data_IF_812767068109
#
_entry.id   IF_812767068109
#
_cell.length_a   1.000
_cell.length_b   1.000
_cell.length_c   1.000
_cell.angle_alpha   90.00
_cell.angle_beta   90.00
_cell.angle_gamma   90.00
#
_symmetry.space_group_name_H-M   'P 1'
#
loop_
_entity.id
_entity.type
_entity.pdbx_description
1 polymer ?
#
# COMPACT_ATOMS: atom_id res chain seq x y z
N UNK A 1 1.27 -15.89 -12.17
CA UNK A 1 0.00 -16.21 -12.64
C UNK A 1 -0.91 -17.62 -11.71
N UNK A 2 -1.74 -16.90 -10.50
CA UNK A 2 -2.18 -18.10 -9.79
C UNK A 2 -2.50 -19.29 -10.44
N UNK A 3 -1.79 -20.39 -10.30
CA UNK A 3 -2.96 -22.05 -11.38
C UNK A 3 -2.64 -22.63 -9.99
N UNK A 4 -4.08 -22.39 -9.73
CA UNK A 4 -4.65 -23.81 -8.74
C UNK A 4 -4.90 -24.99 -9.82
N UNK A 5 -3.65 -26.12 -9.63
CA UNK A 5 -3.63 -27.44 -9.72
C UNK A 5 -3.43 -28.23 -8.61
N UNK A 6 -5.18 -29.22 -8.69
CA UNK A 6 -5.06 -29.96 -7.75
C UNK A 6 -5.65 -29.73 -6.12
N UNK A 7 -6.26 -29.07 -5.65
CA UNK A 7 -6.79 -29.64 -4.30
C UNK A 7 -6.09 -29.51 -2.70
N UNK A 8 -4.43 -29.25 -3.42
CA UNK A 8 -4.00 -29.18 -1.65
C UNK A 8 -2.57 -28.74 -1.55
N UNK A 9 -2.32 -27.61 -2.20
CA UNK A 9 -1.60 -26.51 -2.28
C UNK A 9 -1.44 -25.38 -2.73
N UNK A 10 -0.74 -24.34 -2.34
CA UNK A 10 -0.44 -22.63 -2.62
C UNK A 10 0.82 -22.90 -3.10
N UNK A 11 0.99 -22.71 -4.53
CA UNK A 11 2.22 -22.88 -5.36
C UNK A 11 2.80 -20.74 -5.81
N UNK A 12 3.36 -20.66 -5.44
CA UNK A 12 3.82 -19.38 -6.24
C UNK A 12 5.16 -19.71 -6.69
N UNK A 13 5.16 -19.28 -8.27
CA UNK A 13 6.25 -19.14 -9.33
C UNK A 13 7.07 -18.23 -9.23
N UNK A 14 8.22 -17.92 -9.02
CA UNK A 14 9.09 -16.79 -9.27
C UNK A 14 9.70 -16.60 -11.24
N UNK A 15 8.91 -17.50 -11.54
CA UNK A 15 9.49 -17.34 -13.42
C UNK A 15 8.64 -16.31 -13.74
N UNK A 16 9.17 -15.22 -14.55
CA UNK A 16 8.68 -13.69 -14.80
C UNK A 16 8.77 -12.65 -13.97
N UNK A 17 7.81 -11.60 -13.48
CA UNK A 17 7.53 -10.19 -12.54
C UNK A 17 7.55 -11.22 -11.02
N UNK A 18 8.29 -10.71 -9.98
CA UNK A 18 8.09 -11.01 -8.53
C UNK A 18 6.90 -11.25 -8.50
N UNK A 19 6.34 -12.29 -8.10
CA UNK A 19 4.75 -12.92 -7.43
C UNK A 19 4.57 -11.60 -6.28
N UNK A 20 2.96 -11.22 -6.18
CA UNK A 20 2.86 -10.08 -5.48
C UNK A 20 1.99 -11.29 -3.92
N UNK A 21 2.44 -11.20 -2.96
CA UNK A 21 2.18 -11.56 -1.73
C UNK A 21 0.74 -10.91 -1.04
N UNK A 22 0.40 -9.69 -0.97
CA UNK A 22 -0.54 -8.94 -0.48
C UNK A 22 -0.44 -7.95 -1.98
N UNK A 23 -1.72 -7.92 -2.53
CA UNK A 23 -1.80 -7.09 -3.99
C UNK A 23 -3.10 -5.83 -3.22
N UNK A 24 -2.56 -4.77 -3.51
CA UNK A 24 -3.21 -3.31 -3.70
C UNK A 24 -4.32 -3.27 -4.31
N UNK A 25 -5.39 -2.52 -4.15
CA UNK A 25 -6.77 -2.85 -4.59
C UNK A 25 -7.02 -1.22 -4.11
N UNK A 26 -7.97 -0.66 -5.22
CA UNK A 26 -8.61 0.74 -4.55
C UNK A 26 -8.83 0.39 -2.97
N UNK A 27 -8.95 -0.78 -2.51
CA UNK A 27 -9.72 -0.81 -1.50
C UNK A 27 -8.16 -0.85 -0.08
N UNK A 28 -7.31 -1.21 -0.32
CA UNK A 28 -6.51 -1.31 0.72
C UNK A 28 -5.74 0.01 1.60
N UNK A 29 -6.27 1.47 0.86
CA UNK A 29 -5.73 2.38 1.30
C UNK A 29 -5.51 3.03 2.55
N UNK A 30 -4.75 4.08 2.83
CA UNK A 30 -4.71 4.95 4.47
C UNK A 30 -4.71 5.98 3.85
N UNK A 31 -5.92 6.43 4.70
CA UNK A 31 -6.38 8.14 4.45
C UNK A 31 -5.46 9.00 5.37
N UNK A 32 -4.48 10.07 5.06
CA UNK A 32 -4.38 11.27 5.91
C UNK A 32 -4.43 12.55 5.61
N UNK A 33 -5.08 13.17 6.92
CA UNK A 33 -5.13 15.20 6.66
C UNK A 33 -3.76 15.46 6.55
N UNK A 34 -3.76 16.51 5.74
CA UNK A 34 -2.24 17.03 5.47
C UNK A 34 -2.61 18.09 5.79
N UNK A 35 -2.72 18.66 7.56
CA UNK A 35 -2.72 19.90 8.26
C UNK A 35 -1.70 20.62 7.59
N UNK A 36 -2.52 22.15 7.87
CA UNK A 36 -1.73 23.46 7.76
C UNK A 36 -2.17 23.13 5.95
N UNK A 37 -2.75 22.42 4.98
CA UNK A 37 -2.59 22.59 3.89
C UNK A 37 -3.93 23.41 3.51
N UNK A 38 -4.17 24.19 2.55
CA UNK A 38 -5.28 24.85 1.76
C UNK A 38 -5.24 24.77 0.23
N UNK A 39 -6.15 25.15 -0.41
CA UNK A 39 -6.09 25.34 -1.69
C UNK A 39 -4.84 25.02 -3.00
N UNK A 40 -3.80 26.37 -2.47
CA UNK A 40 -2.53 26.74 -2.90
C UNK A 40 -1.44 25.49 -2.78
N UNK A 41 -1.30 25.21 -1.08
CA UNK A 41 -0.51 24.00 -1.01
C UNK A 41 -1.01 22.63 -1.56
N UNK A 42 -2.10 22.22 -1.67
CA UNK A 42 -3.18 20.78 -2.39
C UNK A 42 -2.27 21.14 -3.97
N UNK A 43 -2.44 22.39 -4.54
CA UNK A 43 -2.15 22.67 -6.12
C UNK A 43 -0.04 22.89 -5.86
N UNK A 44 0.80 23.43 -4.90
CA UNK A 44 2.08 23.29 -4.82
C UNK A 44 2.39 22.06 -4.59
N UNK A 45 1.14 20.89 -4.16
CA UNK A 45 1.94 19.60 -3.77
C UNK A 45 1.72 18.50 -4.95
N UNK A 46 0.51 18.91 -5.31
CA UNK A 46 0.14 18.29 -6.78
C UNK A 46 0.74 18.33 -7.88
N UNK A 47 1.48 19.57 -8.61
CA UNK A 47 2.34 20.14 -9.49
C UNK A 47 3.92 18.77 -9.43
N UNK A 48 3.78 18.71 -8.52
CA UNK A 48 4.87 17.48 -8.80
C UNK A 48 4.64 16.50 -8.91
N UNK A 49 5.45 15.75 -9.95
CA UNK A 49 5.13 14.29 -11.07
C UNK A 49 5.31 12.82 -10.21
N UNK A 50 6.29 13.01 -9.64
CA UNK A 50 6.71 11.43 -8.40
C UNK A 50 6.48 11.51 -7.23
N UNK A 51 5.91 10.46 -7.15
CA UNK A 51 5.25 10.02 -5.46
C UNK A 51 6.31 11.06 -4.40
N UNK A 52 7.80 10.68 -4.14
CA UNK A 52 8.46 10.56 -3.30
C UNK A 52 8.56 12.11 -3.14
N UNK A 53 8.46 13.32 -4.41
CA UNK A 53 8.14 14.54 -5.02
C UNK A 53 7.42 15.41 -3.83
N UNK A 54 6.21 14.53 -3.96
CA UNK A 54 5.11 15.02 -3.40
C UNK A 54 4.97 14.69 -2.01
N UNK A 55 5.67 13.72 -1.57
CA UNK A 55 6.02 13.12 -0.01
C UNK A 55 7.01 13.96 0.47
N UNK A 56 8.15 14.63 -0.04
CA UNK A 56 9.42 15.70 0.48
C UNK A 56 8.44 16.79 0.35
N UNK A 57 7.54 17.27 -0.48
CA UNK A 57 6.97 18.99 -0.29
C UNK A 57 6.39 18.68 0.96
N UNK A 58 5.10 17.50 1.24
CA UNK A 58 4.23 17.22 2.28
C UNK A 58 5.58 17.67 3.94
N UNK A 59 6.20 16.85 3.43
CA UNK A 59 7.18 16.23 4.93
C UNK A 59 8.20 18.10 5.25
N UNK A 60 8.30 19.00 3.93
CA UNK A 60 9.26 20.26 4.50
C UNK A 60 8.18 21.15 5.19
N UNK A 61 7.21 21.29 4.29
CA UNK A 61 5.93 22.21 4.98
C UNK A 61 4.54 22.05 5.43
N UNK A 62 4.40 20.93 5.54
CA UNK A 62 3.06 20.63 5.86
C UNK A 62 3.63 19.37 7.13
N UNK A 63 2.08 18.90 7.34
CA UNK A 63 2.08 17.59 8.42
C UNK A 63 1.20 16.81 8.18
N UNK A 64 1.47 15.28 8.28
CA UNK A 64 0.56 14.26 8.07
C UNK A 64 0.05 13.44 9.38
N UNK A 65 -1.68 13.82 9.81
CA UNK A 65 -2.04 13.42 10.57
C UNK A 65 -3.13 11.90 9.93
N UNK A 66 -2.84 10.75 10.76
CA UNK A 66 -3.91 9.38 10.24
C UNK A 66 -5.09 9.48 10.90
N UNK A 67 -6.08 9.53 9.59
CA UNK A 67 -7.41 9.44 9.50
C UNK A 67 -8.40 8.05 9.62
N UNK A 68 -7.70 7.19 9.06
CA UNK A 68 -8.20 5.95 9.21
C UNK A 68 -8.30 4.76 7.77
N UNK A 69 -8.66 3.86 7.60
CA UNK A 69 -8.38 2.96 6.31
C UNK A 69 -9.87 3.45 5.31
N UNK A 70 -9.51 3.70 3.64
CA UNK A 70 -10.38 3.81 2.98
C UNK A 70 -11.48 2.84 2.74
N UNK A 71 -11.32 1.86 3.27
CA UNK A 71 -12.60 1.01 3.16
C UNK A 71 -12.75 -0.20 4.32
N UNK A 72 -13.69 -0.20 5.40
CA UNK A 72 -14.14 -0.55 6.25
C UNK A 72 -14.25 -2.20 5.88
N UNK A 73 -14.31 -2.81 4.83
CA UNK A 73 -13.68 -4.56 4.97
C UNK A 73 -12.09 -4.55 5.09
N UNK A 74 -11.31 -3.97 4.45
CA UNK A 74 -10.37 -3.88 4.68
C UNK A 74 -9.61 -3.38 6.42
N UNK A 75 -10.53 -2.42 6.91
CA UNK A 75 -10.07 -2.65 8.22
C UNK A 75 -10.58 -3.66 9.53
N UNK A 76 -12.12 -3.85 8.71
CA UNK A 76 -12.24 -5.05 9.75
C UNK A 76 -11.44 -6.43 9.26
N UNK A 77 -10.76 -6.57 7.88
CA UNK A 77 -10.23 -7.69 7.84
C UNK A 77 -8.48 -7.63 8.58
N UNK A 78 -8.09 -6.26 8.96
CA UNK A 78 -6.40 -6.17 9.25
C UNK A 78 -6.93 -5.87 11.16
N UNK A 79 -7.69 -5.77 11.59
CA UNK A 79 -8.29 -5.77 12.70
C UNK A 79 -8.04 -7.24 13.23
N UNK A 80 -8.73 -8.33 12.31
CA UNK A 80 -8.52 -9.88 12.69
C UNK A 80 -7.54 -10.42 12.64
N UNK A 81 -6.59 -9.86 12.17
CA UNK A 81 -4.69 -10.25 12.19
C UNK A 81 -4.16 -9.69 13.71
N UNK A 82 -4.75 -8.08 13.88
CA UNK A 82 -4.56 -7.70 14.78
C UNK A 82 -5.14 -6.11 15.33
N UNK A 83 -5.44 -6.11 16.55
CA UNK A 83 -6.66 -4.88 16.71
C UNK A 83 -6.32 -3.50 16.52
N UNK A 84 -4.73 -3.39 16.67
CA UNK A 84 -4.00 -2.10 16.56
C UNK A 84 -3.03 -2.87 15.20
N UNK A 85 -3.46 -3.38 13.99
CA UNK A 85 -2.46 -3.43 13.00
C UNK A 85 -2.75 -2.31 11.97
N UNK A 86 -3.76 -1.50 12.14
CA UNK A 86 -4.04 -0.15 11.46
C UNK A 86 -3.30 0.60 11.45
N UNK A 87 -2.42 0.97 12.75
CA UNK A 87 -1.60 2.02 13.20
C UNK A 87 -0.19 1.39 12.74
N UNK A 88 0.00 0.36 12.70
CA UNK A 88 1.52 -0.31 12.34
C UNK A 88 1.46 -0.05 11.29
N UNK A 89 0.75 -1.03 9.75
CA UNK A 89 0.18 -0.80 8.74
C UNK A 89 0.11 0.92 7.83
N UNK A 90 -0.47 2.07 9.10
CA UNK A 90 -0.46 3.40 8.01
C UNK A 90 1.20 3.96 8.67
N UNK A 91 1.85 3.47 9.85
CA UNK A 91 3.37 3.75 9.99
C UNK A 91 4.23 3.39 8.63
N UNK A 92 4.20 1.92 8.49
CA UNK A 92 4.72 1.19 7.29
C UNK A 92 4.75 1.89 5.85
N UNK A 93 3.54 2.34 5.88
CA UNK A 93 3.27 3.18 4.46
C UNK A 93 4.13 4.41 4.70
N UNK A 94 4.09 4.80 6.05
CA UNK A 94 4.69 6.58 5.79
C UNK A 94 6.16 6.44 5.71
N UNK A 95 6.57 5.39 6.58
CA UNK A 95 8.54 4.69 6.82
C UNK A 95 8.92 4.45 5.30
N UNK A 96 7.86 3.75 4.40
CA UNK A 96 8.00 3.55 2.50
C UNK A 96 8.08 4.76 1.99
N UNK A 97 7.15 5.79 2.42
CA UNK A 97 7.23 6.90 1.73
C UNK A 97 8.20 8.10 2.05
N UNK A 98 9.47 8.01 2.77
CA UNK A 98 10.08 8.38 3.19
C UNK A 98 9.95 9.65 3.91
N UNK A 99 8.54 9.53 4.54
CA UNK A 99 8.21 10.55 5.63
C UNK A 99 9.11 11.06 6.58
N UNK A 100 9.17 9.66 7.37
CA UNK A 100 10.51 9.89 8.49
C UNK A 100 11.57 9.32 8.36
N UNK A 101 12.36 10.04 7.30
CA UNK A 101 13.33 10.06 6.39
C UNK A 101 13.78 8.50 5.21
N UNK A 102 14.99 7.98 4.75
CA UNK A 102 15.26 7.21 3.52
C UNK A 102 15.18 5.75 4.14
N UNK A 103 14.28 5.23 3.68
CA UNK A 103 14.00 3.70 3.98
C UNK A 103 13.98 2.29 3.13
N UNK A 104 14.66 1.53 3.25
CA UNK A 104 14.72 0.80 2.22
C UNK A 104 13.50 -0.03 1.80
N UNK A 105 13.19 -0.62 1.06
CA UNK A 105 11.74 -0.66 0.73
C UNK A 105 11.96 -2.44 0.94
N UNK A 106 12.60 -3.00 1.84
CA UNK A 106 12.46 -4.96 1.98
C UNK A 106 11.62 -4.79 3.30
N UNK A 107 10.39 -5.67 3.71
CA UNK A 107 9.76 -5.42 4.66
C UNK A 107 10.27 -5.50 5.96
N UNK A 108 11.44 -6.41 6.10
CA UNK A 108 12.76 -6.21 7.17
C UNK A 108 13.03 -4.34 7.86
N UNK A 109 13.09 -3.80 6.43
CA UNK A 109 13.98 -2.38 6.30
C UNK A 109 12.68 -1.68 7.02
N UNK A 110 11.50 -1.58 6.91
CA UNK A 110 10.39 -1.10 6.66
C UNK A 110 9.68 -1.52 8.42
N UNK A 111 9.66 -2.25 8.83
CA UNK A 111 9.54 -3.25 10.15
C UNK A 111 10.66 -2.69 11.02
N UNK A 112 12.21 -2.17 10.82
CA UNK A 112 13.66 -1.41 11.63
C UNK A 112 12.75 0.17 11.76
N UNK A 113 11.87 0.07 10.57
CA UNK A 113 11.61 1.53 10.89
C UNK A 113 10.09 2.08 11.52
N UNK A 114 9.59 1.03 11.83
CA UNK A 114 8.25 0.97 12.53
C UNK A 114 8.87 1.02 13.83
N UNK A 115 9.80 0.39 14.46
CA UNK A 115 10.35 -0.43 15.41
C UNK A 115 10.87 0.80 16.31
N UNK A 116 11.74 1.66 15.62
CA UNK A 116 12.14 2.72 15.73
C UNK A 116 11.41 3.97 16.14
N UNK A 117 10.03 4.43 15.31
CA UNK A 117 9.28 5.14 15.26
C UNK A 117 7.97 4.75 16.42
N UNK A 118 7.75 3.48 16.85
CA UNK A 118 6.94 3.25 17.91
C UNK A 118 5.39 3.49 18.21
N UNK A 119 4.84 3.84 17.10
CA UNK A 119 3.91 4.01 16.70
C UNK A 119 2.29 3.97 17.58
N UNK A 120 2.58 3.02 18.18
CA UNK A 120 1.75 2.06 19.47
C UNK A 120 2.17 2.31 20.57
N UNK A 121 3.42 2.86 21.15
CA UNK A 121 4.03 3.06 22.18
C UNK A 121 4.15 1.65 23.14
N UNK A 122 4.69 0.80 22.14
CA UNK A 122 4.31 -0.82 23.38
C UNK A 122 6.01 -0.84 23.87
N UNK A 123 6.15 -1.55 25.10
CA UNK A 123 7.00 -1.41 25.63
C UNK A 123 8.31 -2.53 25.35
N UNK A 124 7.90 -3.37 24.36
CA UNK A 124 8.92 -4.40 23.75
C UNK A 124 8.92 -4.27 22.21
N UNK A 125 9.53 -3.01 21.79
CA UNK A 125 9.00 -2.47 20.09
C UNK A 125 9.52 -3.38 19.01
N UNK A 126 11.24 -3.66 19.49
CA UNK A 126 11.70 -4.93 19.07
C UNK A 126 11.17 -6.27 18.83
N UNK A 127 10.87 -6.62 19.14
CA UNK A 127 9.78 -7.53 19.52
C UNK A 127 8.52 -8.13 19.17
N UNK A 128 7.84 -7.51 19.20
CA UNK A 128 6.40 -6.74 18.96
C UNK A 128 6.18 -6.39 17.24
N UNK A 129 6.63 -5.57 16.67
CA UNK A 129 6.56 -5.01 15.96
C UNK A 129 6.95 -6.20 14.74
N UNK A 130 7.92 -6.72 14.67
CA UNK A 130 8.64 -7.88 13.95
C UNK A 130 7.27 -9.09 13.63
N UNK A 131 7.00 -9.40 14.95
CA UNK A 131 5.95 -10.42 15.02
C UNK A 131 4.66 -10.19 14.53
N UNK A 132 3.62 -8.84 14.61
CA UNK A 132 3.37 -8.21 13.88
C UNK A 132 3.09 -8.41 12.56
N UNK A 133 4.10 -7.99 12.15
CA UNK A 133 4.41 -8.37 10.34
C UNK A 133 4.70 -9.47 9.91
N UNK A 134 4.99 -10.40 10.74
CA UNK A 134 4.81 -11.87 10.28
C UNK A 134 3.35 -12.36 10.34
N UNK A 135 2.52 -11.98 11.19
CA UNK A 135 1.30 -11.97 10.88
C UNK A 135 0.55 -11.22 10.09
N UNK A 136 0.65 -10.41 10.09
CA UNK A 136 0.17 -9.73 8.59
C UNK A 136 0.67 -10.54 7.00
N UNK A 137 1.67 -10.46 7.28
CA UNK A 137 2.43 -11.50 5.83
C UNK A 137 1.76 -13.10 5.84
N UNK A 138 1.77 -13.60 6.87
CA UNK A 138 0.95 -15.02 7.04
C UNK A 138 0.08 -15.01 6.42
N UNK A 139 -0.98 -14.12 6.91
CA UNK A 139 -2.57 -14.10 6.80
C UNK A 139 -2.72 -13.64 5.44
N UNK A 140 -1.83 -12.89 4.76
CA UNK A 140 -2.18 -12.62 3.58
C UNK A 140 -1.63 -13.55 2.62
N UNK A 141 -0.79 -14.37 3.18
CA UNK A 141 -0.37 -15.48 2.23
C UNK A 141 -1.24 -16.23 2.26
N UNK A 142 -1.97 -16.80 3.47
CA UNK A 142 -2.77 -17.64 3.56
C UNK A 142 -4.64 -17.36 3.23
N UNK A 143 -4.81 -16.31 2.32
CA UNK A 143 -6.28 -15.90 1.98
C UNK A 143 -6.52 -14.48 2.28
N UNK A 144 -6.00 -13.71 2.87
CA UNK A 144 -6.38 -12.45 3.56
C UNK A 144 -6.34 -11.66 2.16
N UNK A 145 -7.18 -10.83 2.16
CA UNK A 145 -7.70 -10.03 1.07
C UNK A 145 -8.51 -8.48 1.40
N UNK A 146 -8.07 -7.68 0.96
CA UNK A 146 -8.34 -6.33 1.38
C UNK A 146 -9.60 -5.89 0.63
N UNK A 147 -10.37 -6.48 -0.39
CA UNK A 147 -11.75 -6.38 -0.72
C UNK A 147 -13.04 -7.47 -0.40
N UNK A 148 -12.36 -8.70 0.66
CA UNK A 148 -13.66 -9.69 0.64
C UNK A 148 -13.09 -9.97 2.56
N UNK A 149 -14.58 -10.10 3.06
CA UNK A 149 -14.78 -10.21 4.49
C UNK A 149 -13.96 -11.32 4.64
N UNK A 150 -12.87 -11.36 5.20
CA UNK A 150 -12.15 -12.27 6.33
C UNK A 150 -12.16 -12.77 7.86
N UNK A 151 -12.50 -13.88 7.90
CA UNK A 151 -13.15 -14.24 8.95
C UNK A 151 -11.73 -15.13 9.93
N UNK A 152 -10.52 -14.99 9.62
CA UNK A 152 -9.51 -15.61 10.29
C UNK A 152 -9.21 -16.64 9.57
N UNK A 153 -9.90 -17.80 8.78
CA UNK A 153 -9.66 -18.65 8.62
C UNK A 153 -8.45 -18.40 7.11
N UNK A 154 -7.19 -19.36 7.35
CA UNK A 154 -5.98 -19.72 6.85
C UNK A 154 -6.73 -21.26 5.50
N UNK A 155 -6.53 -20.42 4.67
CA UNK A 155 -6.66 -21.71 3.23
C UNK A 155 -5.50 -22.09 3.00
N UNK A 156 -4.88 -22.93 3.45
CA UNK A 156 -4.05 -23.75 3.59
C UNK A 156 -4.11 -25.24 3.91
N UNK A 157 -4.64 -25.96 2.71
CA UNK A 157 -4.70 -27.34 3.17
C UNK A 157 -3.67 -28.58 3.18
N UNK A 158 -2.66 -28.04 2.82
CA UNK A 158 -1.71 -29.26 2.81
C UNK A 158 -0.63 -28.64 2.60
N UNK A 159 -0.07 -27.41 2.62
CA UNK A 159 1.62 -26.22 3.04
C UNK A 159 1.70 -25.44 2.15
N UNK A 160 3.01 -25.01 1.70
CA UNK A 160 3.72 -24.08 0.74
C UNK A 160 4.59 -24.90 -0.12
N UNK A 161 5.07 -24.67 -1.60
CA UNK A 161 5.66 -25.19 -2.39
C UNK A 161 6.22 -23.79 -2.95
N UNK A 162 7.66 -22.97 -2.29
CA UNK A 162 8.25 -22.15 -3.50
C UNK A 162 9.07 -22.90 -4.25
N UNK A 163 8.91 -22.14 -5.76
CA UNK A 163 10.15 -22.63 -6.40
C UNK A 163 11.08 -21.54 -6.96
N UNK A 164 12.18 -21.40 -6.45
CA UNK A 164 13.15 -19.62 -6.75
C UNK A 164 13.51 -19.92 -8.01
N UNK A 165 13.89 -18.80 -8.57
CA UNK A 165 14.43 -18.60 -10.26
C UNK A 165 15.68 -19.93 -10.89
N UNK A 166 15.87 -20.36 -9.74
CA UNK A 166 17.40 -21.44 -10.32
C UNK A 166 16.19 -22.93 -10.24
N UNK A 167 15.16 -22.78 -10.11
CA UNK A 167 14.26 -24.68 -10.21
C UNK A 167 14.32 -25.20 -8.80
N UNK A 168 14.97 -24.48 -7.26
CA UNK A 168 15.21 -25.29 -5.79
C UNK A 168 13.80 -25.15 -5.72
N UNK A 169 12.77 -26.02 -5.38
CA UNK A 169 11.68 -26.51 -4.65
C UNK A 169 12.20 -26.56 -3.08
N UNK A 170 11.44 -25.27 -2.55
CA UNK A 170 11.69 -25.00 -1.12
C UNK A 170 10.24 -25.50 -0.99
N UNK A 171 9.92 -26.58 0.29
CA UNK A 171 8.77 -27.36 0.26
C UNK A 171 8.96 -26.86 1.82
N UNK A 172 7.60 -26.18 2.41
CA UNK A 172 8.17 -25.83 4.21
C UNK A 172 6.53 -26.77 4.73
N UNK A 173 5.80 -28.05 4.20
CA UNK A 173 4.80 -28.97 5.09
C UNK A 173 5.28 -28.82 6.41
N UNK A 174 6.79 -29.11 6.65
CA UNK A 174 6.90 -29.63 7.95
C UNK A 174 7.70 -28.47 8.94
N UNK A 175 7.63 -27.18 8.87
CA UNK A 175 8.22 -26.03 9.28
C UNK A 175 7.37 -25.44 9.87
N UNK A 176 7.56 -25.05 11.14
CA UNK A 176 6.49 -24.22 11.48
C UNK A 176 6.31 -23.03 11.19
N UNK A 177 5.31 -22.27 11.52
CA UNK A 177 4.73 -21.23 10.87
C UNK A 177 5.61 -19.95 11.12
N UNK A 178 6.52 -19.97 11.74
CA UNK A 178 7.29 -19.21 12.60
C UNK A 178 8.38 -19.39 11.20
N UNK A 179 8.48 -20.49 10.99
CA UNK A 179 9.97 -20.27 10.24
C UNK A 179 9.30 -20.32 8.72
N UNK A 180 7.95 -20.15 8.20
CA UNK A 180 7.81 -19.62 7.50
C UNK A 180 7.52 -18.10 7.65
N UNK A 181 6.90 -17.28 8.50
CA UNK A 181 7.10 -16.09 8.90
C UNK A 181 8.33 -15.51 8.77
N UNK A 182 9.20 -15.72 9.53
CA UNK A 182 10.66 -15.42 8.71
C UNK A 182 11.25 -15.50 7.63
N UNK A 183 10.87 -16.70 7.24
CA UNK A 183 10.80 -16.85 5.52
C UNK A 183 10.03 -15.50 4.63
N UNK A 184 9.01 -14.98 4.55
CA UNK A 184 8.32 -13.69 4.07
C UNK A 184 8.76 -12.85 4.74
N UNK A 185 8.98 -12.72 6.26
CA UNK A 185 10.19 -11.42 6.01
C UNK A 185 10.89 -11.13 5.81
N UNK A 186 11.87 -11.97 5.46
CA UNK A 186 13.28 -11.43 4.79
C UNK A 186 13.15 -11.60 3.48
N UNK A 187 12.39 -12.01 2.81
CA UNK A 187 11.67 -12.38 1.60
C UNK A 187 11.42 -11.48 0.67
N UNK A 188 10.40 -10.33 1.56
CA UNK A 188 9.43 -9.98 0.80
C UNK A 188 9.76 -8.34 0.83
N UNK A 189 9.12 -7.47 0.31
CA UNK A 189 9.09 -5.84 -0.15
C UNK A 189 7.93 -5.18 -0.11
N UNK A 190 8.16 -3.89 0.25
CA UNK A 190 6.82 -3.06 0.14
C UNK A 190 7.17 -2.36 -1.71
N UNK A 191 6.05 -2.08 -2.15
CA UNK A 191 6.17 -1.31 -3.39
C UNK A 191 5.14 -0.67 -3.60
N UNK A 192 4.68 0.33 -4.19
CA UNK A 192 3.96 1.68 -4.53
C UNK A 192 2.71 1.40 -5.40
N UNK A 193 1.85 1.22 -5.55
CA UNK A 193 1.20 2.17 -7.03
C UNK A 193 0.92 3.76 -6.90
N UNK A 194 1.34 4.24 -8.02
CA UNK A 194 2.05 5.22 -8.34
C UNK A 194 1.16 6.26 -9.06
N UNK A 195 0.15 5.80 -10.25
CA UNK A 195 -0.85 6.42 -11.21
C UNK A 195 -1.80 5.97 -11.24
N UNK A 196 -2.39 6.48 -11.16
CA UNK A 196 -4.54 6.74 -11.33
C UNK A 196 -4.72 7.94 -12.45
N UNK A 197 -5.82 7.63 -13.03
CA UNK A 197 -6.55 8.57 -13.47
C UNK A 197 -6.97 10.11 -12.65
N UNK A 198 -7.16 10.08 -11.62
CA UNK A 198 -7.23 11.19 -10.43
C UNK A 198 -6.25 11.95 -10.14
N UNK A 199 -5.14 10.53 -10.16
CA UNK A 199 -3.76 11.63 -10.10
C UNK A 199 -3.48 12.54 -11.19
N UNK A 200 -3.36 12.04 -12.56
CA UNK A 200 -3.08 12.16 -13.56
C UNK A 200 -3.81 13.81 -13.83
N UNK A 201 -4.99 13.96 -13.46
CA UNK A 201 -5.97 14.75 -13.25
C UNK A 201 -5.53 16.01 -12.10
N UNK A 202 -5.04 15.41 -11.13
CA UNK A 202 -5.00 16.44 -10.13
C UNK A 202 -3.93 17.39 -10.44
N UNK A 203 -2.36 16.42 -10.90
CA UNK A 203 -1.60 17.17 -11.83
C UNK A 203 -1.43 18.12 -12.87
N UNK A 204 -2.42 17.92 -13.96
CA UNK A 204 -2.91 18.61 -14.39
C UNK A 204 -3.55 20.06 -14.12
N UNK A 205 -4.47 20.07 -12.93
CA UNK A 205 -5.51 20.93 -12.22
C UNK A 205 -4.75 21.88 -11.49
N UNK A 206 -3.21 21.42 -10.97
CA UNK A 206 -2.53 22.13 -10.45
C UNK A 206 -1.63 22.70 -11.34
N UNK A 207 -1.14 22.39 -12.25
CA UNK A 207 -0.09 22.90 -13.45
C UNK A 207 -1.39 24.35 -13.90
N UNK A 208 -2.09 23.88 -14.26
CA UNK A 208 -3.16 25.00 -14.84
C UNK A 208 -3.48 26.49 -13.49
N UNK A 209 -3.31 26.05 -12.82
CA UNK A 209 -3.59 26.76 -10.97
C UNK A 209 -2.12 27.37 -10.83
N UNK A 210 -1.07 26.87 -11.12
CA UNK A 210 0.03 27.43 -11.23
C UNK A 210 0.08 28.36 -12.45
N UNK A 211 -0.40 27.91 -13.34
CA UNK A 211 -0.50 29.15 -14.82
C UNK A 211 -1.56 30.47 -14.82
N UNK A 212 -2.39 29.94 -13.37
CA UNK A 212 -3.67 31.73 -13.71
C UNK A 212 -4.72 31.05 -14.44
N UNK A 213 -5.02 29.67 -14.68
CA UNK A 213 -6.04 29.34 -15.34
C UNK A 213 -6.93 28.44 -15.17
N UNK A 214 -7.89 27.62 -15.61
CA UNK A 214 -8.86 26.76 -15.54
C UNK A 214 -8.74 25.57 -15.97
N UNK A 215 -8.60 24.07 -15.99
CA UNK A 215 -8.88 23.25 -17.30
C UNK A 215 -10.51 23.35 -17.40
N UNK A 216 -10.48 23.39 -18.95
CA UNK A 216 -11.42 23.33 -19.28
C UNK A 216 -12.11 21.55 -19.54
N UNK A 217 -13.70 21.85 -19.43
CA UNK A 217 -13.46 20.85 -19.30
C UNK A 217 -13.65 19.20 -20.43
N UNK A 218 -13.47 19.87 -21.39
CA UNK A 218 -12.96 19.13 -22.32
C UNK A 218 -11.63 18.50 -22.22
N UNK A 219 -10.72 19.42 -21.06
CA UNK A 219 -9.26 18.95 -20.61
C UNK A 219 -9.51 18.45 -19.56
N UNK A 220 -10.48 18.14 -19.16
CA UNK A 220 -10.87 16.91 -17.72
C UNK A 220 -10.76 15.85 -18.60
N UNK A 221 -11.89 15.69 -19.00
CA UNK A 221 -12.74 14.84 -19.78
C UNK A 221 -11.41 13.58 -20.18
N UNK A 222 -10.11 14.69 -20.90
CA UNK A 222 -9.43 13.98 -21.96
C UNK A 222 -8.36 12.87 -20.59
N UNK A 223 -8.70 13.28 -19.51
CA UNK A 223 -7.88 12.41 -18.35
C UNK A 223 -8.81 11.30 -17.94
N UNK A 224 -10.43 11.48 -17.62
CA UNK A 224 -11.55 11.07 -16.92
C UNK A 224 -11.64 9.46 -17.98
N UNK A 225 -12.24 10.27 -19.24
CA UNK A 225 -12.53 9.18 -20.15
C UNK A 225 -11.69 8.06 -21.13
N UNK A 226 -12.05 6.97 -21.50
CA UNK A 226 -10.99 6.25 -22.64
C UNK A 226 -10.70 7.20 -23.79
N UNK A 227 -12.30 7.63 -24.22
CA UNK A 227 -11.98 8.46 -25.74
C UNK A 227 -11.72 9.86 -25.55
N UNK A 228 -12.15 10.15 -24.19
CA UNK A 228 -10.82 11.62 -23.66
C UNK A 228 -12.37 12.30 -23.70
N UNK A 229 -14.06 11.97 -24.04
CA UNK A 229 -14.47 12.82 -24.00
C UNK A 229 -16.17 12.25 -22.67
N UNK A 230 -16.38 11.75 -22.83
CA UNK A 230 -17.25 10.56 -22.33
C UNK A 230 -17.64 9.19 -22.11
N UNK A 231 -18.26 8.78 -21.26
CA UNK A 231 -18.90 7.08 -21.30
C UNK A 231 -17.42 6.24 -20.72
N UNK A 232 -17.36 5.60 -21.07
CA UNK A 232 -16.17 4.68 -20.35
C UNK A 232 -14.90 5.55 -19.53
N UNK A 233 -14.87 5.28 -18.19
CA UNK A 233 -14.06 5.70 -17.48
C UNK A 233 -12.30 5.12 -17.39
N UNK A 234 -11.10 5.87 -17.86
CA UNK A 234 -9.98 5.46 -17.54
C UNK A 234 -10.45 4.49 -16.10
N UNK A 235 -9.16 3.66 -16.21
CA UNK A 235 -8.90 2.69 -14.71
C UNK A 235 -8.37 3.45 -13.85
N UNK A 236 -8.85 3.25 -12.53
CA UNK A 236 -8.71 3.94 -11.05
C UNK A 236 -7.56 2.73 -10.41
N UNK A 237 -6.95 1.88 -11.55
CA UNK A 237 -6.13 1.12 -10.43
C UNK A 237 -4.96 1.69 -10.10
N UNK A 238 -4.24 2.20 -9.20
CA UNK A 238 -3.49 2.82 -8.33
C UNK A 238 -3.52 3.97 -8.26
N UNK A 239 -4.86 4.60 -8.15
CA UNK A 239 -5.08 6.35 -8.13
C UNK A 239 -5.34 6.24 -6.41
N UNK A 240 -3.90 6.47 -5.83
CA UNK A 240 -3.00 7.38 -4.65
C UNK A 240 -2.18 8.57 -4.91
N UNK A 241 -1.91 8.70 -3.98
CA UNK A 241 0.03 9.56 -4.07
C UNK A 241 -1.16 10.78 -4.61
N UNK A 242 -1.82 11.42 -4.04
CA UNK A 242 -2.19 12.91 -4.24
C UNK A 242 -3.22 13.78 -3.63
N UNK A 243 -2.75 15.13 -3.50
CA UNK A 243 -3.96 15.30 -2.42
C UNK A 243 -5.31 16.16 -2.69
N UNK A 244 -6.50 15.90 -2.49
CA UNK A 244 -7.71 16.48 -2.92
C UNK A 244 -8.23 17.03 -1.44
N UNK A 245 -9.70 17.72 -1.96
CA UNK A 245 -10.50 18.31 -0.81
C UNK A 245 -11.36 17.73 -0.28
N UNK A 246 -11.61 17.96 0.66
CA UNK A 246 -13.03 17.42 1.32
C UNK A 246 -13.32 18.14 2.19
N UNK A 247 -14.65 19.09 2.22
CA UNK A 247 -15.67 19.68 3.05
C UNK A 247 -14.56 20.71 4.09
N UNK A 248 -13.45 21.25 3.11
CA UNK A 248 -12.86 22.31 3.61
C UNK A 248 -11.64 21.39 4.23
N UNK A 249 -10.99 20.55 4.07
CA UNK A 249 -9.77 19.90 4.38
C UNK A 249 -9.49 18.93 3.69
N UNK A 250 -7.96 18.52 3.87
CA UNK A 250 -7.15 18.14 2.16
C UNK A 250 -6.55 17.30 2.78
N UNK A 251 -6.87 16.13 2.22
CA UNK A 251 -6.62 14.68 2.28
C UNK A 251 -5.32 14.22 1.19
N UNK A 252 -4.83 13.28 1.69
CA UNK A 252 -4.02 12.37 1.10
C UNK A 252 -4.08 10.70 1.25
N UNK A 253 -4.55 10.48 -0.16
CA UNK A 253 -4.29 8.59 0.08
C UNK A 253 -3.41 7.94 -0.32
N UNK A 254 -2.69 6.87 0.29
CA UNK A 254 -1.43 6.66 0.28
C UNK A 254 -1.94 4.75 0.40
N UNK A 255 -0.92 4.03 -0.18
CA UNK A 255 -1.52 2.74 -0.29
C UNK A 255 -0.52 1.95 -0.62
N UNK A 256 -0.34 0.37 -0.52
CA UNK A 256 1.05 -0.09 -0.84
C UNK A 256 0.48 -1.86 -1.00
N UNK A 257 1.53 -2.56 -1.74
CA UNK A 257 1.35 -3.91 -2.02
C UNK A 257 2.46 -4.58 -1.40
N UNK A 258 2.64 -5.38 -1.01
CA UNK A 258 4.12 -6.47 -0.79
C UNK A 258 3.91 -7.69 -1.94
N UNK A 259 5.22 -8.30 -2.33
CA UNK A 259 6.13 -8.75 -3.02
C UNK A 259 6.97 -9.34 -2.44
N UNK A 260 7.22 -10.66 -3.43
CA UNK A 260 8.47 -11.36 -3.15
C UNK A 260 9.60 -10.93 -4.00
N UNK A 261 10.74 -10.92 -3.60
CA UNK A 261 11.64 -10.48 -3.90
C UNK A 261 12.70 -11.45 -5.60
#
# INVERSE_FOLDING_TARGET
>A
MFCFFSHSFSEKSHIGSPATLFNCSQTSGFTFEVIGCDEKGMHEINANDTFLSIMKVIKEKFSLEYVGCRNEVFEQNIAIVDSRMEEVLSAAVLAQAFYYGACGSNVKNVCNKVVELNPINVRNPQMFYPAKFKDFLFDSFAGMTASSLWNGRKRLTGGYIDVSRNGEMLYYRAMSDDIFGNYLFENTYFDRPDRGMCKDLAVAKANAYLEGRLLTENEENSYIYKNGVSGTKKNKKGDFGYVYEKHGQYFIDLNFQIRFR
#
